data_IF_628060540506
#
_entry.id   IF_628060540506
#
_cell.length_a   1.000
_cell.length_b   1.000
_cell.length_c   1.000
_cell.angle_alpha   90.00
_cell.angle_beta   90.00
_cell.angle_gamma   90.00
#
_symmetry.space_group_name_H-M   'P 1'
#
loop_
_entity.id
_entity.type
_entity.pdbx_description
1 polymer ?
#
# COMPACT_ATOMS: atom_id res chain seq x y z
N UNK A 1 -8.49 11.10 14.38
CA UNK A 1 -8.67 10.61 13.15
C UNK A 1 -8.78 11.46 11.71
N UNK A 2 -7.09 10.74 11.28
CA UNK A 2 -6.86 11.07 9.72
C UNK A 2 -8.22 10.85 8.89
N UNK A 3 -8.86 11.54 7.80
CA UNK A 3 -10.20 11.20 7.00
C UNK A 3 -9.09 10.23 6.10
N UNK A 4 -9.66 8.91 5.71
CA UNK A 4 -8.91 8.69 4.30
C UNK A 4 -9.04 9.10 2.85
N UNK A 5 -7.79 9.39 2.51
CA UNK A 5 -7.60 9.65 1.33
C UNK A 5 -8.16 9.08 -0.02
N UNK A 6 -8.95 9.38 -0.42
CA UNK A 6 -9.13 8.50 -1.71
C UNK A 6 -8.87 9.48 -3.28
N UNK A 7 -8.16 8.76 -3.84
CA UNK A 7 -7.88 8.84 -5.51
C UNK A 7 -9.13 7.84 -6.36
N UNK A 8 -10.19 8.34 -6.81
CA UNK A 8 -10.38 7.53 -7.76
C UNK A 8 -10.43 8.50 -9.54
N UNK A 9 -10.56 7.48 -10.30
CA UNK A 9 -10.18 7.78 -12.28
C UNK A 9 -8.95 8.06 -12.34
N UNK A 10 -8.19 7.41 -11.83
CA UNK A 10 -6.27 7.13 -11.69
C UNK A 10 -6.46 5.39 -12.84
N UNK A 11 -5.81 6.01 -13.77
CA UNK A 11 -5.43 4.80 -14.77
C UNK A 11 -4.01 4.32 -14.34
N UNK A 12 -4.22 3.14 -13.65
CA UNK A 12 -2.84 2.80 -13.38
C UNK A 12 -2.57 1.27 -13.58
N UNK A 13 -1.68 1.22 -15.05
CA UNK A 13 -1.88 -0.45 -15.91
C UNK A 13 -0.87 -0.68 -15.34
N UNK A 14 -0.32 -1.88 -15.69
CA UNK A 14 0.77 -2.92 -15.42
C UNK A 14 1.59 -2.55 -16.36
N UNK A 15 3.20 -2.07 -16.46
CA UNK A 15 4.01 -2.08 -16.30
C UNK A 15 4.28 -0.49 -16.41
N UNK A 16 3.36 0.30 -15.39
CA UNK A 16 3.33 1.50 -14.97
C UNK A 16 3.92 1.84 -13.86
N UNK A 17 4.51 2.71 -13.08
CA UNK A 17 4.98 3.02 -12.04
C UNK A 17 4.52 3.73 -11.52
N UNK A 18 3.68 3.54 -10.24
CA UNK A 18 3.08 4.66 -8.85
C UNK A 18 4.03 5.10 -7.81
N UNK A 19 4.52 5.91 -8.11
CA UNK A 19 5.22 6.78 -7.02
C UNK A 19 4.53 7.42 -5.61
N UNK A 20 4.30 6.82 -4.73
CA UNK A 20 3.64 7.54 -3.66
C UNK A 20 4.81 8.43 -2.56
N UNK A 21 4.71 9.56 -2.53
CA UNK A 21 5.42 10.00 -1.14
C UNK A 21 4.46 10.34 0.12
N UNK A 22 4.98 10.62 1.43
CA UNK A 22 3.99 10.72 2.39
C UNK A 22 4.81 10.54 4.20
N UNK A 23 4.49 11.18 4.77
CA UNK A 23 5.20 11.38 6.04
C UNK A 23 3.71 10.35 7.31
N UNK A 24 4.83 9.28 7.83
CA UNK A 24 3.82 8.79 8.96
C UNK A 24 3.85 9.67 9.91
N UNK A 25 2.86 9.88 10.78
CA UNK A 25 2.31 10.50 12.02
C UNK A 25 3.35 10.40 12.90
N UNK A 26 3.86 11.46 13.86
CA UNK A 26 4.74 10.87 14.63
C UNK A 26 4.46 10.00 15.99
N UNK A 27 2.90 9.55 16.37
CA UNK A 27 2.91 8.81 17.17
C UNK A 27 1.81 7.41 16.12
N UNK A 28 1.90 7.46 15.14
CA UNK A 28 0.94 6.82 14.25
C UNK A 28 2.05 4.99 14.50
N UNK A 29 0.89 4.32 14.80
CA UNK A 29 0.34 2.63 15.48
C UNK A 29 0.52 1.82 13.74
N UNK A 30 0.22 2.57 12.82
CA UNK A 30 0.18 2.20 11.48
C UNK A 30 -0.41 2.98 10.14
N UNK A 31 -0.63 2.66 9.40
CA UNK A 31 -1.01 3.22 8.23
C UNK A 31 -1.39 2.57 6.71
N UNK A 32 -2.00 2.34 5.89
CA UNK A 32 -2.39 1.69 4.73
C UNK A 32 -2.69 2.28 3.38
N UNK A 33 -2.03 1.45 2.52
CA UNK A 33 -2.14 1.89 1.04
C UNK A 33 -2.80 0.75 0.34
N UNK A 34 -3.88 1.00 -0.20
CA UNK A 34 -4.89 -0.33 -0.93
C UNK A 34 -4.56 0.57 -2.23
N UNK A 35 -4.83 -0.61 -3.15
CA UNK A 35 -4.42 -0.29 -4.58
C UNK A 35 -5.98 -1.34 -5.05
N UNK A 36 -6.80 -1.28 -5.93
CA UNK A 36 -8.05 -1.88 -6.09
C UNK A 36 -9.25 -1.20 -7.19
N UNK A 37 -10.08 -1.59 -6.63
CA UNK A 37 -11.50 -1.41 -7.86
C UNK A 37 -12.08 -0.54 -6.12
N UNK A 38 -13.51 -0.14 -6.51
CA UNK A 38 -14.39 0.05 -5.22
C UNK A 38 -14.67 -0.55 -4.34
N UNK A 39 -14.91 -2.08 -4.80
CA UNK A 39 -14.97 -2.74 -3.72
C UNK A 39 -14.19 -4.00 -3.32
N UNK A 40 -12.89 -4.38 -4.45
CA UNK A 40 -11.81 -4.99 -4.47
C UNK A 40 -10.97 -4.71 -3.90
N UNK A 41 -10.18 -4.75 -3.07
CA UNK A 41 -8.81 -4.55 -3.03
C UNK A 41 -7.92 -5.40 -3.58
N UNK A 42 -6.88 -5.18 -4.68
CA UNK A 42 -6.16 -6.05 -5.12
C UNK A 42 -4.67 -6.46 -3.94
N UNK A 43 -3.64 -4.67 -3.82
CA UNK A 43 -3.25 -4.71 -2.43
C UNK A 43 -3.49 -3.54 -1.73
N UNK A 44 -3.48 -4.47 -0.47
CA UNK A 44 -3.74 -3.68 0.85
C UNK A 44 -2.34 -3.86 1.12
N UNK A 45 -1.91 -2.90 1.16
CA UNK A 45 -0.28 -2.81 1.85
C UNK A 45 -0.22 -2.13 3.67
N UNK A 46 -0.21 -2.68 4.24
CA UNK A 46 -0.41 -1.97 5.46
C UNK A 46 1.08 -2.28 6.32
N UNK A 47 1.49 -1.13 7.18
CA UNK A 47 3.00 -0.85 7.70
C UNK A 47 2.56 -0.46 8.94
N UNK A 48 2.71 -1.49 10.06
CA UNK A 48 2.48 -2.06 11.29
C UNK A 48 3.53 -1.15 12.32
N UNK A 49 3.28 0.06 12.91
CA UNK A 49 4.31 0.00 13.92
C UNK A 49 4.08 -0.82 14.94
N UNK A 50 2.91 -0.68 15.51
CA UNK A 50 2.75 -1.97 16.82
C UNK A 50 1.22 -1.90 16.77
N UNK A 51 0.50 -2.69 16.51
CA UNK A 51 -1.10 -2.51 15.42
C UNK A 51 -1.10 -4.46 15.36
N UNK A 52 -2.58 -4.45 15.65
CA UNK A 52 -2.63 -6.20 15.68
C UNK A 52 -1.73 -7.35 16.14
N UNK A 53 -1.13 -7.00 17.03
CA UNK A 53 -0.25 -8.42 17.38
C UNK A 53 1.46 -7.80 16.89
N UNK A 54 1.60 -6.89 15.57
CA UNK A 54 2.53 -7.11 15.03
C UNK A 54 3.30 -5.79 15.09
N UNK A 55 4.78 -5.75 15.82
CA UNK A 55 5.61 -4.83 15.79
C UNK A 55 6.45 -4.50 14.25
N UNK A 56 6.58 -3.06 14.23
CA UNK A 56 7.51 -3.02 12.96
C UNK A 56 6.98 -3.62 11.63
N UNK A 57 6.14 -4.15 11.28
CA UNK A 57 5.67 -5.15 10.01
C UNK A 57 4.94 -4.80 9.07
N UNK A 58 5.64 -5.32 7.77
CA UNK A 58 4.22 -4.61 6.55
C UNK A 58 3.50 -6.12 6.28
N UNK A 59 2.37 -5.62 6.59
CA UNK A 59 1.30 -6.73 6.11
C UNK A 59 0.71 -6.40 4.87
N UNK A 60 0.41 -7.57 3.92
CA UNK A 60 -0.16 -7.53 2.19
C UNK A 60 -1.09 -8.22 2.53
N UNK A 61 -2.61 -8.25 1.72
CA UNK A 61 -3.39 -8.91 1.85
C UNK A 61 -4.19 -7.87 0.51
N UNK A 62 -4.76 -9.07 0.47
CA UNK A 62 -6.68 -8.65 -0.71
C UNK A 62 -7.42 -8.68 0.08
N UNK A 63 -8.67 -7.98 -0.54
CA UNK A 63 -10.05 -8.08 -0.21
C UNK A 63 -10.75 -8.27 -1.61
N UNK A 64 -11.33 -9.66 -1.24
CA UNK A 64 -12.00 -9.91 -2.25
C UNK A 64 -13.56 -10.33 -1.83
N UNK A 65 -14.46 -9.93 -2.82
CA UNK A 65 -16.14 -10.39 -2.61
C UNK A 65 -16.43 -10.31 -1.17
N UNK A 66 -16.11 -8.97 -0.51
CA UNK A 66 -16.48 -8.74 1.21
C UNK A 66 -15.57 -9.82 2.29
N UNK A 67 -14.27 -10.43 1.69
CA UNK A 67 -13.33 -10.48 3.19
C UNK A 67 -11.91 -10.51 2.66
N UNK A 68 -11.39 -10.35 3.57
CA UNK A 68 -9.75 -10.68 3.61
C UNK A 68 -9.45 -11.77 3.09
N UNK A 69 -8.21 -12.34 2.46
CA UNK A 69 -7.79 -13.35 1.90
C UNK A 69 -6.54 -13.53 3.10
N UNK A 70 -5.61 -14.76 2.28
CA UNK A 70 -4.10 -14.73 3.73
C UNK A 70 -3.20 -13.62 3.70
N UNK A 71 -2.71 -13.30 4.23
CA UNK A 71 -1.76 -12.28 5.15
C UNK A 71 -0.39 -12.54 4.26
N UNK A 72 0.46 -11.68 4.21
CA UNK A 72 1.71 -11.86 3.47
C UNK A 72 2.54 -10.74 4.58
N UNK A 73 3.48 -11.27 5.52
CA UNK A 73 4.40 -10.48 6.66
C UNK A 73 5.86 -10.68 5.63
N UNK A 74 5.99 -9.33 5.73
CA UNK A 74 7.52 -8.90 5.82
C UNK A 74 8.16 -7.61 6.42
N UNK A 75 9.37 -8.25 7.27
CA UNK A 75 9.87 -8.09 8.49
C UNK A 75 10.82 -6.30 7.74
N UNK A 76 10.65 -6.01 6.83
CA UNK A 76 11.54 -5.04 5.86
C UNK A 76 10.53 -3.58 5.86
N UNK A 77 10.87 -2.96 7.09
CA UNK A 77 10.29 -1.97 7.47
C UNK A 77 11.47 -0.82 8.26
N UNK A 78 11.03 -0.49 6.69
CA UNK A 78 12.10 1.56 6.77
C UNK A 78 11.25 2.35 6.89
N UNK A 79 10.06 2.33 7.80
CA UNK A 79 9.10 3.57 8.30
C UNK A 79 9.36 4.11 9.52
N UNK A 80 9.75 5.39 9.63
CA UNK A 80 9.49 5.98 11.13
C UNK A 80 8.75 7.22 11.29
N UNK A 81 8.28 7.00 12.54
CA UNK A 81 7.16 8.37 12.45
C UNK A 81 7.80 9.57 12.62
N UNK A 82 7.04 10.54 11.95
CA UNK A 82 7.10 12.12 12.24
C UNK A 82 8.34 11.72 10.73
N UNK A 83 8.45 11.08 10.08
CA UNK A 83 9.71 11.55 8.82
C UNK A 83 8.90 10.83 7.12
N UNK A 84 9.47 11.45 6.41
CA UNK A 84 8.55 10.81 4.89
C UNK A 84 9.17 9.57 4.53
N UNK A 85 8.31 8.81 3.96
CA UNK A 85 8.64 7.79 3.66
C UNK A 85 8.19 8.51 1.56
N UNK A 86 9.18 7.19 0.45
CA UNK A 86 8.62 7.31 -0.48
C UNK A 86 8.28 5.35 -0.57
N UNK A 87 7.50 5.30 -1.55
CA UNK A 87 6.86 4.13 -2.14
C UNK A 87 7.40 4.23 -3.93
N UNK A 88 7.78 2.54 -4.44
CA UNK A 88 7.47 2.81 -5.71
C UNK A 88 6.30 1.54 -6.34
N UNK A 89 5.80 1.35 -6.58
CA UNK A 89 4.86 0.17 -6.73
C UNK A 89 4.59 0.06 -8.38
N UNK A 90 4.99 -1.12 -8.62
CA UNK A 90 4.94 -1.43 -9.76
C UNK A 90 3.49 -2.82 -9.90
N UNK A 91 3.07 -3.51 -10.80
CA UNK A 91 2.30 -4.52 -10.81
C UNK A 91 2.66 -5.43 -12.69
N UNK A 92 2.47 -6.79 -12.57
CA UNK A 92 1.94 -7.35 -13.73
C UNK A 92 0.91 -8.32 -13.50
N UNK A 93 1.08 -9.65 -14.57
CA UNK A 93 -0.83 -10.29 -14.29
C UNK A 93 0.00 -11.12 -12.84
N UNK A 94 1.13 -11.54 -12.67
CA UNK A 94 1.29 -12.51 -11.54
C UNK A 94 1.44 -11.73 -10.02
N UNK A 95 2.18 -10.31 -10.03
CA UNK A 95 2.51 -9.65 -8.92
C UNK A 95 2.57 -8.39 -8.91
N UNK A 96 2.58 -7.88 -7.49
CA UNK A 96 2.59 -6.46 -7.52
C UNK A 96 4.09 -6.27 -6.46
N UNK A 97 5.57 -5.17 -6.94
CA UNK A 97 6.47 -5.12 -6.43
C UNK A 97 6.09 -4.13 -6.00
N UNK A 98 6.68 -3.80 -4.26
CA UNK A 98 6.70 -2.25 -3.59
C UNK A 98 8.30 -1.89 -3.45
N UNK A 99 8.90 -1.71 -4.08
CA UNK A 99 9.85 -0.95 -3.39
C UNK A 99 10.18 0.00 -2.47
N UNK A 100 10.64 -0.05 -0.93
CA UNK A 100 10.59 0.73 0.02
C UNK A 100 11.42 1.56 0.17
N UNK A 101 11.87 2.71 0.72
CA UNK A 101 12.45 4.03 0.74
C UNK A 101 14.20 3.63 0.92
N UNK A 102 14.28 2.04 1.73
CA UNK A 102 15.67 1.40 1.55
C UNK A 102 16.15 0.71 0.37
N UNK A 103 15.32 0.58 -0.73
CA UNK A 103 15.42 0.06 -1.82
C UNK A 103 14.90 -1.77 -1.30
N UNK A 104 14.44 -2.22 -0.54
CA UNK A 104 13.66 -3.28 -0.19
C UNK A 104 12.65 -3.57 -1.07
N UNK A 105 11.99 -4.54 -1.72
CA UNK A 105 11.39 -4.80 -2.84
C UNK A 105 10.78 -6.23 -1.80
N UNK A 106 9.17 -5.92 -1.53
CA UNK A 106 7.92 -6.24 -1.04
C UNK A 106 7.36 -7.16 -2.14
N UNK A 107 7.12 -8.41 -2.69
CA UNK A 107 6.38 -8.78 -3.49
C UNK A 107 5.20 -9.56 -2.92
N UNK A 108 3.91 -9.15 -4.06
CA UNK A 108 2.60 -9.87 -3.49
C UNK A 108 1.62 -10.00 -4.53
N UNK A 109 1.22 -11.54 -4.49
CA UNK A 109 0.23 -11.76 -5.62
C UNK A 109 -0.73 -10.81 -6.10
N UNK A 110 -0.63 -10.67 -7.43
CA UNK A 110 -2.15 -9.94 -7.90
C UNK A 110 -2.82 -10.95 -8.27
N UNK A 111 -3.67 -10.74 -7.03
CA UNK A 111 -4.62 -11.95 -6.89
C UNK A 111 -5.91 -11.95 -7.53
N UNK A 112 -6.63 -10.50 -8.05
CA UNK A 112 -7.55 -10.39 -8.93
C UNK A 112 -6.62 -10.32 -10.82
N UNK A 113 -5.55 -10.16 -10.79
CA UNK A 113 -5.13 -10.74 -12.20
C UNK A 113 -5.53 -9.53 -12.92
N UNK A 114 -5.69 -8.64 -12.61
CA UNK A 114 -6.33 -7.51 -13.56
C UNK A 114 -4.89 -6.70 -14.25
N UNK A 115 -4.91 -5.99 -14.98
CA UNK A 115 -4.15 -5.52 -16.10
C UNK A 115 -4.30 -3.54 -15.86
N UNK A 116 -5.18 -3.23 -15.27
CA UNK A 116 -5.35 -1.79 -14.53
C UNK A 116 -6.31 -1.92 -13.34
N UNK A 117 -5.85 -0.67 -12.69
CA UNK A 117 -6.42 -0.51 -11.04
C UNK A 117 -6.94 1.51 -11.45
N UNK A 118 -8.21 1.27 -10.68
CA UNK A 118 -8.62 2.99 -10.54
C UNK A 118 -8.55 3.24 -9.36
N UNK A 119 -8.77 2.78 -8.03
CA UNK A 119 -8.86 3.03 -6.93
C UNK A 119 -7.70 3.16 -6.21
N UNK A 120 -7.05 4.21 -5.61
CA UNK A 120 -6.35 4.10 -4.68
C UNK A 120 -7.04 4.33 -3.25
N UNK A 121 -6.84 4.15 -2.20
CA UNK A 121 -7.23 4.62 -0.53
C UNK A 121 -6.24 4.45 0.20
N UNK A 122 -6.36 5.87 0.59
CA UNK A 122 -5.28 5.99 1.53
C UNK A 122 -5.90 6.01 2.77
N UNK A 123 -5.22 4.67 3.93
CA UNK A 123 -5.98 4.78 5.81
C UNK A 123 -4.80 4.77 6.26
N UNK A 124 -5.38 5.13 8.05
CA UNK A 124 -4.68 5.29 9.20
C UNK A 124 -3.49 6.59 9.09
N UNK A 125 -2.53 6.53 9.57
CA UNK A 125 -2.22 7.77 10.40
C UNK A 125 -0.82 7.81 9.57
N UNK A 126 -0.84 8.16 8.21
CA UNK A 126 0.09 9.41 7.51
C UNK A 126 -0.59 10.17 6.59
N UNK A 127 0.12 11.06 6.22
CA UNK A 127 -0.48 12.26 5.23
C UNK A 127 0.62 11.90 3.71
N UNK A 128 -0.18 11.36 3.21
CA UNK A 128 0.31 11.74 1.46
C UNK A 128 0.25 13.05 0.91
N UNK A 129 1.48 13.32 0.44
CA UNK A 129 2.31 14.72 -0.01
C UNK A 129 2.26 14.28 -1.35
N UNK A 130 2.57 13.34 -2.31
CA UNK A 130 2.92 12.97 -3.81
C UNK A 130 2.36 11.71 -4.27
N UNK A 131 1.64 11.65 -5.26
CA UNK A 131 0.67 10.56 -6.02
C UNK A 131 1.55 11.24 -7.79
N UNK A 132 2.21 9.94 -8.29
CA UNK A 132 2.73 10.10 -9.36
C UNK A 132 2.38 8.81 -10.23
N UNK A 133 1.99 8.78 -11.58
CA UNK A 133 2.27 7.47 -12.22
C UNK A 133 2.55 8.16 -13.55
N UNK A 134 3.66 7.19 -14.01
CA UNK A 134 4.35 6.99 -15.11
C UNK A 134 4.39 5.52 -15.65
#
# INVERSE_FOLDING_TARGET
MTQPVVVKNMSFKAGQTLTITGVANPKATGFAINVGHEKDIALHMNARFDAHGDQRTVVCNSYQGGKWCEEVRDASFPFQQGKEFKLLITFNAKEFQVTLSDGKVIRFPNRLGDSKYQHLKFEGEARIQGLEVK
#
